data_IF_358131473813
#
_entry.id   IF_358131473813
#
_cell.length_a   1.000
_cell.length_b   1.000
_cell.length_c   1.000
_cell.angle_alpha   90.00
_cell.angle_beta   90.00
_cell.angle_gamma   90.00
#
_symmetry.space_group_name_H-M   'P 1'
#
loop_
_entity.id
_entity.type
_entity.pdbx_description
1 polymer ?
#
# COMPACT_ATOMS: atom_id res chain seq x y z
N UNK A 1 -6.93 -41.61 -14.70
CA UNK A 1 -7.38 -39.94 -15.21
C UNK A 1 -8.15 -39.21 -14.14
N UNK A 2 -9.26 -39.78 -13.48
CA UNK A 2 -10.00 -39.14 -12.15
C UNK A 2 -8.42 -38.66 -10.72
N UNK A 3 -7.55 -39.45 -10.65
CA UNK A 3 -7.01 -39.16 -10.01
C UNK A 3 -6.18 -37.96 -10.28
N UNK A 4 -5.27 -37.66 -11.51
CA UNK A 4 -4.78 -36.94 -12.25
C UNK A 4 -5.65 -35.19 -12.12
N UNK A 5 -6.71 -35.39 -12.64
CA UNK A 5 -7.84 -34.53 -12.24
C UNK A 5 -7.68 -33.67 -10.79
N UNK A 6 -7.96 -35.06 -9.62
CA UNK A 6 -8.05 -34.37 -8.58
C UNK A 6 -6.77 -33.38 -8.08
N UNK A 7 -5.36 -34.04 -8.66
CA UNK A 7 -4.09 -33.92 -7.87
C UNK A 7 -3.83 -32.14 -8.94
N UNK A 8 -4.21 -32.25 -9.92
CA UNK A 8 -3.98 -30.79 -10.67
C UNK A 8 -4.92 -29.51 -9.99
N UNK A 9 -6.48 -30.35 -9.52
CA UNK A 9 -6.94 -28.87 -8.98
C UNK A 9 -6.71 -28.66 -6.92
N UNK A 10 -5.99 -29.56 -6.65
CA UNK A 10 -5.19 -29.36 -5.37
C UNK A 10 -4.49 -28.44 -5.51
N UNK A 11 -3.11 -28.32 -6.39
CA UNK A 11 -2.18 -27.90 -6.55
C UNK A 11 -2.44 -26.17 -7.15
N UNK A 12 -3.81 -26.14 -7.99
CA UNK A 12 -4.33 -24.59 -8.40
C UNK A 12 -5.09 -24.09 -6.79
N UNK A 13 -5.40 -24.43 -6.31
CA UNK A 13 -5.84 -24.15 -4.88
C UNK A 13 -4.26 -23.62 -3.87
N UNK A 14 -3.43 -23.91 -4.01
CA UNK A 14 -2.30 -23.51 -2.87
C UNK A 14 -1.75 -22.04 -2.45
N UNK A 15 -2.08 -21.32 -3.53
CA UNK A 15 -1.69 -20.06 -3.81
C UNK A 15 -2.78 -19.09 -2.47
N UNK A 16 -3.21 -19.47 -1.95
CA UNK A 16 -3.88 -18.61 -0.71
C UNK A 16 -3.47 -18.84 0.10
N UNK A 17 -2.48 -19.54 0.73
CA UNK A 17 -1.87 -20.01 1.99
C UNK A 17 -0.49 -18.79 2.36
N UNK A 18 -1.11 -17.04 2.62
CA UNK A 18 -1.17 -16.29 3.29
C UNK A 18 -0.83 -16.92 4.25
N UNK A 19 1.06 -16.65 4.68
CA UNK A 19 1.50 -16.67 6.09
C UNK A 19 0.91 -15.61 7.09
N UNK A 20 0.19 -15.41 7.73
CA UNK A 20 0.22 -14.25 8.57
C UNK A 20 1.73 -13.42 9.50
N UNK A 21 1.74 -12.47 8.96
CA UNK A 21 3.14 -11.71 9.26
C UNK A 21 2.97 -10.66 10.50
N UNK A 22 3.64 -11.60 10.98
CA UNK A 22 3.90 -11.01 12.55
C UNK A 22 4.19 -9.46 12.79
N UNK A 23 3.47 -8.81 14.06
CA UNK A 23 3.79 -7.25 13.97
C UNK A 23 5.22 -6.85 14.15
N UNK A 24 6.37 -7.94 14.60
CA UNK A 24 7.92 -7.85 14.43
C UNK A 24 7.95 -8.05 13.34
N UNK A 25 7.76 -9.12 12.13
CA UNK A 25 8.71 -9.31 11.24
C UNK A 25 8.50 -7.77 10.60
N UNK A 26 7.77 -7.09 10.59
CA UNK A 26 7.21 -5.95 9.57
C UNK A 26 9.02 -5.06 9.37
N UNK A 27 9.55 -5.40 10.91
CA UNK A 27 11.13 -4.62 10.93
C UNK A 27 12.17 -4.49 9.35
N UNK A 28 11.65 -6.63 9.65
CA UNK A 28 12.54 -6.70 8.49
C UNK A 28 11.76 -7.09 7.25
N UNK A 29 10.53 -6.68 6.69
CA UNK A 29 10.09 -7.00 5.95
C UNK A 29 9.95 -5.74 4.50
N UNK A 30 9.76 -4.87 5.77
CA UNK A 30 9.74 -3.26 5.38
C UNK A 30 11.32 -2.34 4.94
N UNK A 31 11.13 -2.46 3.23
CA UNK A 31 12.53 -2.02 2.87
C UNK A 31 12.85 -0.47 3.00
N UNK A 32 13.81 -0.03 3.02
CA UNK A 32 13.34 1.43 2.51
C UNK A 32 12.84 1.97 1.08
N UNK A 33 12.74 1.12 0.09
CA UNK A 33 12.37 1.37 -1.11
C UNK A 33 10.96 1.53 -1.09
N UNK A 34 10.22 0.66 -0.05
CA UNK A 34 8.63 0.93 0.47
C UNK A 34 8.06 1.95 0.86
N UNK A 35 9.07 2.96 1.72
CA UNK A 35 8.55 4.29 2.17
C UNK A 35 7.62 4.98 1.16
N UNK A 36 6.71 6.07 1.89
CA UNK A 36 6.14 6.71 1.15
C UNK A 36 7.20 7.72 0.39
N UNK A 37 7.50 7.80 -1.02
CA UNK A 37 8.31 8.61 -1.45
C UNK A 37 9.51 8.74 -1.36
N UNK A 38 9.80 6.97 -1.50
CA UNK A 38 11.43 6.59 -1.26
C UNK A 38 11.80 6.99 -2.64
N UNK A 39 12.76 8.12 -2.22
CA UNK A 39 13.89 7.99 -4.04
C UNK A 39 13.24 8.88 -4.67
N UNK A 40 11.63 9.38 -4.70
CA UNK A 40 11.84 9.81 -6.36
C UNK A 40 10.80 11.29 -5.40
N UNK A 41 11.57 12.48 -5.89
CA UNK A 41 10.35 13.83 -5.68
C UNK A 41 9.20 14.16 -6.62
N UNK A 42 9.10 13.75 -7.80
CA UNK A 42 8.49 13.94 -8.08
C UNK A 42 6.96 12.91 -7.43
N UNK A 43 6.92 11.85 -7.65
CA UNK A 43 6.31 10.65 -7.07
C UNK A 43 5.81 11.50 -5.80
N UNK A 44 6.44 11.67 -4.92
CA UNK A 44 6.24 12.14 -3.86
C UNK A 44 5.02 13.74 -3.75
N UNK A 45 5.46 14.50 -5.08
CA UNK A 45 4.87 15.47 -5.44
C UNK A 45 3.05 15.29 -6.11
N UNK A 46 3.83 14.48 -6.72
CA UNK A 46 2.10 13.42 -7.64
C UNK A 46 1.18 13.33 -6.19
N UNK A 47 1.65 11.92 -5.48
CA UNK A 47 0.86 11.55 -4.20
C UNK A 47 0.17 12.95 -3.50
N UNK A 48 1.20 13.90 -3.19
CA UNK A 48 0.64 15.07 -2.31
C UNK A 48 -0.45 15.76 -2.86
N UNK A 49 -0.52 15.82 -4.46
CA UNK A 49 -1.73 16.53 -5.38
C UNK A 49 -2.93 15.53 -5.25
N UNK A 50 -2.80 14.52 -5.42
CA UNK A 50 -3.83 13.41 -4.87
C UNK A 50 -4.32 13.96 -3.82
N UNK A 51 -3.68 13.62 -2.69
CA UNK A 51 -4.20 13.72 -1.60
C UNK A 51 -4.69 14.63 -0.59
N UNK A 52 -4.41 16.15 -1.55
CA UNK A 52 -5.04 17.67 -1.07
C UNK A 52 -6.82 17.55 -1.94
N UNK A 53 -6.45 17.39 -3.14
CA UNK A 53 -7.23 16.97 -4.26
C UNK A 53 -8.79 16.73 -3.62
N UNK A 54 -8.54 15.05 -2.47
CA UNK A 54 -9.43 14.15 -2.32
C UNK A 54 -9.79 14.16 -0.84
N UNK A 55 -8.40 14.58 0.01
CA UNK A 55 -8.13 13.97 1.08
C UNK A 55 -7.97 15.56 1.85
N UNK A 56 -7.14 16.51 1.44
CA UNK A 56 -6.96 17.99 2.14
C UNK A 56 -7.61 18.48 3.35
N UNK A 57 -8.90 17.66 3.30
CA UNK A 57 -10.52 18.61 4.19
C UNK A 57 -9.70 17.81 5.49
N UNK A 58 -8.51 16.78 5.84
CA UNK A 58 -8.29 16.33 6.98
C UNK A 58 -7.03 16.87 7.58
N UNK A 59 -6.76 18.07 7.05
CA UNK A 59 -5.52 18.21 6.80
C UNK A 59 -4.21 17.65 6.73
N UNK A 60 -3.13 18.26 5.71
CA UNK A 60 -2.27 17.68 5.32
C UNK A 60 -0.90 18.32 4.49
N UNK A 61 0.13 17.64 5.20
CA UNK A 61 1.71 18.31 4.34
C UNK A 61 2.47 19.68 4.29
N UNK A 62 1.69 20.87 4.62
CA UNK A 62 1.94 22.03 4.53
C UNK A 62 0.76 23.14 4.38
N UNK A 63 1.16 24.55 5.14
CA UNK A 63 0.32 25.44 5.16
C UNK A 63 -0.89 25.62 4.96
N UNK A 64 -1.53 25.72 6.02
CA UNK A 64 -2.97 26.93 6.03
C UNK A 64 -3.16 27.65 5.12
N UNK A 65 -3.35 27.78 4.09
CA UNK A 65 -3.37 29.14 3.31
C UNK A 65 -4.42 29.28 2.46
N UNK A 66 -6.08 29.61 2.66
CA UNK A 66 -6.66 30.24 2.50
C UNK A 66 -8.17 29.59 1.77
N UNK A 67 -9.44 29.12 2.42
CA UNK A 67 -10.24 28.92 1.58
C UNK A 67 -11.18 27.95 2.44
N UNK A 68 -12.06 28.82 2.75
CA UNK A 68 -13.49 27.95 3.76
C UNK A 68 -13.56 26.35 4.54
N UNK A 69 -12.07 26.09 4.81
CA UNK A 69 -12.04 24.76 5.58
C UNK A 69 -12.24 23.58 5.44
N UNK A 70 -11.55 22.73 5.13
CA UNK A 70 -10.54 22.22 6.27
C UNK A 70 -9.38 22.00 6.65
N UNK A 71 -8.25 23.26 6.16
CA UNK A 71 -7.11 22.95 7.63
C UNK A 71 -7.19 24.61 7.64
#
# INVERSE_FOLDING_TARGET
MKGFLLMASVLLLSGCAVKDVQPWEKETLAKDTMKNGAGNALMTKFENHIYFSKEGSKGGGGVAGGGCGCN
#
